data_IF_107289291406
#
_entry.id   IF_107289291406
#
_cell.length_a   1.000
_cell.length_b   1.000
_cell.length_c   1.000
_cell.angle_alpha   90.00
_cell.angle_beta   90.00
_cell.angle_gamma   90.00
#
_symmetry.space_group_name_H-M   'P 1'
#
loop_
_entity.id
_entity.type
_entity.pdbx_description
1 polymer ?
#
# COMPACT_ATOMS: atom_id res chain seq x y z
N UNK A 1 15.02 -20.07 0.28
CA UNK A 1 13.45 -19.84 -0.15
C UNK A 1 12.77 -18.64 0.11
N UNK A 2 12.14 -17.83 -0.87
CA UNK A 2 11.88 -16.95 -0.62
C UNK A 2 10.15 -16.93 0.23
N UNK A 3 9.92 -15.76 1.41
CA UNK A 3 8.81 -15.84 2.19
C UNK A 3 7.04 -15.89 0.77
N UNK A 4 6.26 -16.33 1.39
CA UNK A 4 5.30 -16.19 1.33
C UNK A 4 4.61 -14.95 1.27
N UNK A 5 4.72 -14.64 2.46
CA UNK A 5 4.65 -13.24 3.11
C UNK A 5 5.22 -12.21 3.94
N UNK A 6 5.63 -10.84 3.78
CA UNK A 6 5.92 -10.47 4.51
C UNK A 6 6.04 -9.63 5.59
N UNK A 7 6.41 -9.07 6.85
CA UNK A 7 5.84 -8.25 7.59
C UNK A 7 6.88 -6.69 7.37
N UNK A 8 5.86 -5.90 8.20
CA UNK A 8 6.42 -4.36 8.24
C UNK A 8 6.80 -4.61 9.51
N UNK A 9 8.22 -3.64 9.42
CA UNK A 9 8.94 -3.56 10.60
C UNK A 9 7.68 -2.73 11.69
N UNK A 10 8.21 -3.51 12.55
CA UNK A 10 6.75 -2.87 14.15
C UNK A 10 7.16 -1.48 14.49
N UNK A 11 8.88 -1.20 14.95
CA UNK A 11 9.61 -0.18 15.20
C UNK A 11 8.68 1.16 14.52
N UNK A 12 9.02 1.21 13.35
CA UNK A 12 8.79 1.61 12.16
C UNK A 12 7.58 2.20 12.29
N UNK A 13 6.03 0.92 12.15
CA UNK A 13 4.95 1.06 12.20
C UNK A 13 4.10 1.61 13.48
N UNK A 14 4.69 1.65 14.45
CA UNK A 14 4.08 2.22 15.97
C UNK A 14 4.21 3.32 15.94
N UNK A 15 5.30 4.32 15.31
CA UNK A 15 4.89 5.88 15.19
C UNK A 15 4.47 6.10 14.31
N UNK A 16 3.10 5.45 13.69
CA UNK A 16 2.03 5.69 13.13
C UNK A 16 0.95 5.68 13.74
N UNK A 17 0.09 6.64 13.53
CA UNK A 17 -1.22 6.67 13.49
C UNK A 17 -2.31 6.33 12.42
N UNK A 18 -1.99 4.58 11.64
CA UNK A 18 -2.97 4.70 10.39
C UNK A 18 -2.98 3.27 10.69
N UNK A 19 -4.38 2.63 9.93
CA UNK A 19 -5.25 1.61 9.72
C UNK A 19 -4.17 0.79 9.07
N UNK A 20 -3.48 -0.70 9.91
CA UNK A 20 -2.86 -1.76 9.23
C UNK A 20 -4.10 -2.67 8.07
N UNK A 21 -3.61 -2.87 7.30
CA UNK A 21 -4.81 -4.10 6.67
C UNK A 21 -3.45 -4.55 5.55
N UNK A 22 -4.46 -6.30 5.48
CA UNK A 22 -3.60 -6.71 3.97
C UNK A 22 -3.35 -6.17 3.00
N UNK A 23 -1.66 -5.97 2.39
CA UNK A 23 -1.88 -6.05 0.96
C UNK A 23 -1.22 -7.14 -0.05
N UNK A 24 -1.66 -7.20 -1.01
CA UNK A 24 -1.67 -8.53 -1.78
C UNK A 24 -1.20 -7.41 -3.36
N UNK A 25 -0.18 -8.08 -3.89
CA UNK A 25 0.43 -7.62 -4.99
C UNK A 25 0.34 -8.43 -5.99
N UNK A 26 0.50 -8.37 -7.26
CA UNK A 26 0.51 -9.12 -8.66
C UNK A 26 0.63 -8.49 -9.41
N UNK A 27 0.85 -8.59 -10.74
CA UNK A 27 1.40 -7.74 -12.31
C UNK A 27 -0.20 -7.18 -13.12
N UNK A 28 -0.75 -7.03 -12.08
CA UNK A 28 -1.92 -6.71 -13.10
C UNK A 28 -3.09 -5.57 -12.19
N UNK A 29 -3.38 -4.65 -12.60
CA UNK A 29 -4.33 -3.72 -11.99
C UNK A 29 -5.95 -4.71 -11.85
N UNK A 30 -6.46 -4.42 -10.83
CA UNK A 30 -6.87 -5.54 -9.97
C UNK A 30 -8.40 -4.68 -10.66
N UNK A 31 -9.72 -5.34 -11.04
CA UNK A 31 -10.63 -4.89 -11.21
C UNK A 31 -11.81 -5.46 -10.53
N UNK A 32 -11.70 -6.50 -10.47
CA UNK A 32 -12.82 -7.80 -9.35
C UNK A 32 -12.22 -8.26 -7.82
N UNK A 33 -12.86 -7.90 -7.03
CA UNK A 33 -12.59 -8.31 -5.40
C UNK A 33 -12.41 -9.50 -5.98
N UNK A 34 -11.13 -9.76 -4.53
CA UNK A 34 -10.71 -10.56 -3.98
C UNK A 34 -11.74 -11.36 -3.27
N UNK A 35 -11.96 -13.06 -3.23
CA UNK A 35 -12.83 -13.44 -1.85
C UNK A 35 -12.06 -13.85 -0.70
N UNK A 36 -11.81 -13.28 0.32
CA UNK A 36 -11.34 -12.89 1.56
C UNK A 36 -12.35 -12.19 2.63
N UNK A 37 -11.83 -12.90 4.07
CA UNK A 37 -12.93 -12.65 5.00
C UNK A 37 -12.32 -10.89 5.57
N UNK A 38 -11.27 -10.66 5.51
CA UNK A 38 -10.47 -9.27 5.70
C UNK A 38 -10.85 -8.05 5.09
N UNK A 39 -10.75 -6.51 5.63
CA UNK A 39 -10.14 -5.90 4.65
C UNK A 39 -8.79 -5.64 4.47
N UNK A 40 -8.67 -5.32 2.86
CA UNK A 40 -7.55 -5.82 1.95
C UNK A 40 -7.19 -4.13 1.12
N UNK A 41 -5.86 -4.20 0.55
CA UNK A 41 -5.27 -3.01 -0.50
C UNK A 41 -4.91 -4.24 -1.26
N UNK A 42 -4.68 -4.09 -2.78
CA UNK A 42 -3.81 -4.58 -3.81
C UNK A 42 -2.71 -3.52 -4.29
N UNK A 43 -1.94 -3.65 -4.91
CA UNK A 43 -0.78 -2.54 -5.98
C UNK A 43 -0.42 -4.15 -6.54
N UNK A 44 0.78 -3.35 -7.49
CA UNK A 44 1.22 -4.17 -8.43
C UNK A 44 2.97 -4.09 -8.01
N UNK A 45 3.24 -3.53 -6.61
CA UNK A 45 5.02 -3.57 -6.34
C UNK A 45 5.61 -4.18 -5.37
N UNK A 46 4.20 -4.09 -4.04
CA UNK A 46 4.74 -3.34 -2.61
C UNK A 46 5.71 -4.73 -2.14
N UNK A 47 4.96 -6.56 -2.52
CA UNK A 47 5.43 -7.78 -1.85
C UNK A 47 7.04 -7.84 -3.21
N UNK A 48 7.48 -7.00 -4.22
CA UNK A 48 8.35 -6.91 -4.79
C UNK A 48 9.51 -6.18 -3.93
N UNK A 49 8.99 -4.99 -3.36
CA UNK A 49 9.44 -4.27 -2.50
C UNK A 49 10.33 -5.06 -1.30
N UNK A 50 9.20 -5.16 -0.24
CA UNK A 50 9.15 -6.16 0.38
C UNK A 50 10.61 -7.79 0.82
N UNK A 51 10.28 -8.26 -0.97
CA UNK A 51 11.21 -9.25 -0.77
C UNK A 51 12.64 -8.75 -1.18
N UNK A 52 13.31 -7.25 -1.99
CA UNK A 52 14.33 -7.08 -1.68
C UNK A 52 14.70 -6.37 -0.15
N UNK A 53 13.73 -5.72 0.52
CA UNK A 53 14.42 -5.20 1.94
C UNK A 53 14.61 -6.49 2.68
N UNK A 54 14.40 -7.84 2.95
CA UNK A 54 14.00 -8.74 3.21
C UNK A 54 15.52 -9.28 3.22
N UNK A 55 15.94 -9.08 1.68
CA UNK A 55 17.22 -10.06 1.08
C UNK A 55 18.63 -9.49 1.58
N UNK A 56 17.99 -7.80 1.69
CA UNK A 56 19.56 -6.73 2.56
C UNK A 56 19.03 -6.34 3.85
N UNK A 57 18.32 -7.05 4.88
CA UNK A 57 17.89 -7.11 6.20
C UNK A 57 17.89 -5.73 6.05
N UNK A 58 17.08 -4.84 5.55
CA UNK A 58 16.20 -3.47 5.92
C UNK A 58 14.81 -3.38 6.22
N UNK A 59 15.06 -2.98 7.54
CA UNK A 59 13.59 -2.37 7.98
C UNK A 59 12.56 -1.56 6.99
N UNK A 60 12.01 -1.86 6.90
CA UNK A 60 10.66 -1.69 6.11
C UNK A 60 8.75 -1.75 6.65
N UNK A 61 8.37 -0.45 5.67
CA UNK A 61 6.94 0.15 6.01
C UNK A 61 6.58 0.27 4.89
N UNK A 62 5.21 -0.09 4.00
CA UNK A 62 4.28 0.37 2.91
C UNK A 62 3.48 1.34 3.63
N UNK A 63 3.23 2.32 3.34
CA UNK A 63 2.00 3.60 3.01
C UNK A 63 1.58 3.80 1.84
N UNK A 64 0.27 3.17 1.73
CA UNK A 64 -0.44 3.48 0.12
C UNK A 64 -1.62 4.68 1.17
N UNK A 65 -1.91 5.12 0.11
CA UNK A 65 -3.05 6.19 -0.50
C UNK A 65 -4.05 5.54 -1.22
N UNK A 66 -5.43 5.22 -0.77
CA UNK A 66 -6.45 4.30 -2.03
C UNK A 66 -6.83 5.22 -2.94
N UNK A 67 -6.49 4.82 -3.99
CA UNK A 67 -6.88 5.64 -5.60
C UNK A 67 -8.41 5.09 -6.01
N UNK A 68 -9.02 4.00 -5.22
CA UNK A 68 -9.91 3.34 -6.29
C UNK A 68 -10.47 2.21 -5.35
N UNK A 69 -11.59 2.04 -5.65
CA UNK A 69 -12.29 0.80 -4.77
C UNK A 69 -12.49 -0.38 -5.43
N UNK A 70 -11.97 -1.24 -5.49
CA UNK A 70 -12.29 -2.90 -6.14
C UNK A 70 -13.45 -2.95 -6.99
N UNK A 71 -14.06 -2.97 -8.03
CA UNK A 71 -14.76 -3.41 -8.55
C UNK A 71 -16.36 -2.63 -7.92
N UNK A 72 -16.28 -1.32 -7.73
CA UNK A 72 -17.05 -0.05 -7.80
C UNK A 72 -17.34 0.23 -9.43
N UNK A 73 -18.69 0.50 -9.72
CA UNK A 73 -18.71 1.08 -10.90
C UNK A 73 -18.59 2.54 -11.50
N UNK A 74 -17.92 3.05 -10.77
CA UNK A 74 -16.39 4.47 -10.41
C UNK A 74 -15.06 3.81 -10.81
N UNK A 75 -14.68 2.98 -10.66
CA UNK A 75 -13.40 2.57 -10.08
C UNK A 75 -12.09 3.35 -11.06
N UNK A 76 -12.69 2.93 -12.80
CA UNK A 76 -12.05 3.66 -13.50
C UNK A 76 -11.57 4.95 -13.94
N UNK A 77 -12.60 5.55 -12.71
CA UNK A 77 -12.55 7.18 -13.15
C UNK A 77 -12.22 7.19 -11.97
N UNK A 78 -12.57 7.54 -10.68
CA UNK A 78 -11.97 7.57 -9.66
C UNK A 78 -10.30 7.24 -9.62
N UNK A 79 -10.17 6.51 -10.22
CA UNK A 79 -8.29 5.99 -10.09
C UNK A 79 -7.67 7.00 -11.00
N UNK A 80 -8.32 7.15 -12.31
CA UNK A 80 -8.17 8.78 -13.04
C UNK A 80 -7.71 10.07 -12.38
N UNK A 81 -8.82 10.15 -11.60
CA UNK A 81 -9.29 11.51 -10.89
C UNK A 81 -8.09 11.37 -9.78
N UNK A 82 -7.86 10.34 -9.32
CA UNK A 82 -6.57 10.54 -8.42
C UNK A 82 -5.27 10.56 -9.08
N UNK A 83 -5.48 10.02 -10.21
CA UNK A 83 -3.82 10.03 -10.78
C UNK A 83 -3.33 11.80 -10.85
N UNK A 84 -4.59 12.60 -11.27
CA UNK A 84 -4.35 14.02 -11.20
C UNK A 84 -3.65 15.13 -9.94
N UNK A 85 -4.36 13.73 -8.82
CA UNK A 85 -4.40 14.73 -7.74
C UNK A 85 -2.87 14.06 -6.99
N UNK A 86 -2.47 12.63 -7.49
CA UNK A 86 -1.60 12.03 -6.06
C UNK A 86 -0.54 12.36 -5.45
N UNK A 87 0.36 13.67 -6.24
CA UNK A 87 1.25 14.19 -5.67
C UNK A 87 1.08 15.15 -4.41
N UNK A 88 0.10 15.73 -4.20
CA UNK A 88 -0.34 16.85 -3.34
C UNK A 88 -0.91 15.98 -2.46
N UNK A 89 -1.60 14.23 -2.17
CA UNK A 89 -1.99 13.52 -1.30
C UNK A 89 -0.35 12.88 -0.76
N UNK A 90 0.18 12.61 -1.62
CA UNK A 90 1.64 11.51 -0.75
C UNK A 90 2.42 12.65 -0.22
N UNK A 91 2.57 13.90 -1.10
CA UNK A 91 3.53 15.22 0.09
C UNK A 91 3.04 15.43 1.06
N UNK A 92 1.24 15.53 1.50
CA UNK A 92 0.79 15.50 2.54
C UNK A 92 1.06 14.00 3.53
N UNK A 93 0.98 13.07 3.29
CA UNK A 93 1.11 11.79 3.87
C UNK A 93 2.23 12.10 4.29
N UNK A 94 3.40 12.31 4.01
CA UNK A 94 5.03 12.00 3.65
C UNK A 94 5.52 13.33 4.87
N UNK A 95 4.31 14.56 4.56
CA UNK A 95 4.43 15.49 5.68
C UNK A 95 4.15 15.68 7.00
N UNK A 96 3.29 14.74 6.66
CA UNK A 96 2.52 14.08 8.55
C UNK A 96 3.58 12.98 9.13
N UNK A 97 3.80 12.48 8.13
CA UNK A 97 5.06 10.98 8.39
C UNK A 97 6.66 11.71 9.08
N UNK A 98 7.45 12.46 8.35
CA UNK A 98 8.09 12.79 8.45
C UNK A 98 8.43 14.35 9.41
N UNK A 99 7.37 15.15 9.02
CA UNK A 99 7.62 16.48 9.65
C UNK A 99 6.77 16.92 11.05
N UNK A 100 6.07 15.97 11.12
CA UNK A 100 4.71 16.28 13.07
C UNK A 100 6.47 15.51 13.73
N UNK A 101 6.80 16.56 14.59
CA UNK A 101 7.21 16.60 15.82
C UNK A 101 6.44 16.26 17.13
#
# INVERSE_FOLDING_TARGET
KMPTYYESDDLLYSKLNYKSVLLYTGDKFLTTTLKTSSDYIVDMEGAAYYQVAHLFKKPMISVKVVSDVIGSVDQVSSYKDFENKKHQLVYEVLKKILMED
#
